data_IF_596687239729
#
_entry.id   IF_596687239729
#
_cell.length_a   1.000
_cell.length_b   1.000
_cell.length_c   1.000
_cell.angle_alpha   90.00
_cell.angle_beta   90.00
_cell.angle_gamma   90.00
#
_symmetry.space_group_name_H-M   'P 1'
#
loop_
_entity.id
_entity.type
_entity.pdbx_description
1 polymer ?
#
# COMPACT_ATOMS: atom_id res chain seq x y z
N UNK A 1 12.81 10.32 15.55
CA UNK A 1 12.56 10.70 13.85
C UNK A 1 11.67 9.40 13.48
N UNK A 2 10.31 9.31 13.23
CA UNK A 2 9.32 8.02 13.21
C UNK A 2 9.20 7.90 12.11
N UNK A 3 9.46 6.07 12.49
CA UNK A 3 9.86 5.30 11.20
C UNK A 3 8.26 5.14 11.17
N UNK A 4 7.57 4.61 9.85
CA UNK A 4 6.08 4.27 9.59
C UNK A 4 6.40 2.63 9.78
N UNK A 5 5.53 1.92 10.45
CA UNK A 5 4.92 0.42 10.56
C UNK A 5 4.75 -0.03 9.54
N UNK A 6 2.97 0.47 8.98
CA UNK A 6 2.74 -0.21 8.25
C UNK A 6 2.28 0.86 6.82
N UNK A 7 1.93 0.21 5.48
CA UNK A 7 1.19 0.91 4.31
C UNK A 7 -0.27 0.61 4.12
N UNK A 8 -1.38 1.29 4.29
CA UNK A 8 -2.68 0.97 3.73
C UNK A 8 -2.91 1.39 2.61
N UNK A 9 -3.71 0.14 2.04
CA UNK A 9 -4.06 0.30 0.40
C UNK A 9 -5.15 0.11 0.65
N UNK A 10 -6.10 1.29 -0.22
CA UNK A 10 -7.28 1.28 -0.28
C UNK A 10 -7.97 0.75 -2.10
N UNK A 11 -8.37 0.28 -2.62
CA UNK A 11 -9.10 1.25 -3.58
C UNK A 11 -10.97 0.79 -3.58
N UNK A 12 -11.78 1.62 -4.30
CA UNK A 12 -13.32 1.37 -4.84
C UNK A 12 -13.43 1.49 -6.32
N UNK A 13 -14.50 0.72 -6.14
CA UNK A 13 -14.83 0.37 -7.22
C UNK A 13 -14.21 -0.41 -8.28
N UNK A 14 -14.06 -1.03 -9.53
CA UNK A 14 -13.80 -2.36 -10.42
C UNK A 14 -12.91 -3.67 -10.10
N UNK A 15 -12.02 -3.39 -8.82
CA UNK A 15 -11.57 -3.93 -8.26
C UNK A 15 -11.05 -3.78 -7.00
N UNK A 16 -11.96 -3.23 -6.22
CA UNK A 16 -12.12 -3.28 -4.45
C UNK A 16 -11.47 -4.13 -3.45
N UNK A 17 -10.34 -3.37 -3.53
CA UNK A 17 -9.29 -4.38 -2.09
C UNK A 17 -9.24 -3.19 -0.64
N UNK A 18 -9.01 -4.15 -0.11
CA UNK A 18 -8.52 -3.34 1.51
C UNK A 18 -7.06 -4.43 2.01
N UNK A 19 -6.20 -3.88 2.27
CA UNK A 19 -5.04 -4.60 2.62
C UNK A 19 -4.28 -3.53 3.32
N UNK A 20 -3.59 -4.02 4.41
CA UNK A 20 -2.43 -3.26 4.91
C UNK A 20 -1.11 -4.33 4.66
N UNK A 21 -0.01 -3.71 4.29
CA UNK A 21 1.78 -4.13 4.63
C UNK A 21 2.24 -3.69 5.81
N UNK A 22 2.98 -4.84 6.28
CA UNK A 22 3.97 -4.68 7.22
C UNK A 22 5.24 -5.32 6.89
N UNK A 23 6.05 -4.61 7.23
CA UNK A 23 7.92 -4.80 7.52
C UNK A 23 7.53 -6.33 7.91
N UNK A 24 8.46 -7.09 7.70
CA UNK A 24 8.91 -8.41 8.41
C UNK A 24 10.93 -8.35 8.88
N UNK A 25 10.76 -9.12 9.53
CA UNK A 25 12.39 -9.77 9.46
C UNK A 25 13.27 -9.75 8.60
N UNK A 26 12.84 -10.40 7.71
CA UNK A 26 13.57 -10.29 5.92
C UNK A 26 13.05 -9.59 5.52
N UNK A 27 14.45 -8.47 5.00
CA UNK A 27 13.88 -7.50 4.29
C UNK A 27 13.12 -7.40 2.76
N UNK A 28 13.17 -8.85 2.06
CA UNK A 28 12.69 -9.12 0.89
C UNK A 28 11.18 -9.98 0.94
N UNK A 29 10.82 -9.58 2.33
CA UNK A 29 9.30 -9.99 2.46
C UNK A 29 8.25 -8.70 2.97
N UNK A 30 7.26 -9.08 2.80
CA UNK A 30 6.58 -8.49 3.50
C UNK A 30 5.44 -9.13 3.66
N UNK A 31 4.48 -8.94 5.23
CA UNK A 31 3.33 -9.71 5.50
C UNK A 31 1.95 -8.65 4.71
N UNK A 32 0.95 -9.13 4.27
CA UNK A 32 -0.17 -8.65 3.87
C UNK A 32 -1.24 -9.14 4.46
N UNK A 33 -2.17 -8.27 5.14
CA UNK A 33 -3.31 -8.55 6.04
C UNK A 33 -3.71 -7.83 4.82
N UNK A 34 -4.87 -8.48 4.35
CA UNK A 34 -6.25 -8.39 3.98
C UNK A 34 -7.75 -8.41 3.94
N UNK A 35 -8.38 -7.13 4.57
CA UNK A 35 -9.65 -6.65 4.79
C UNK A 35 -10.61 -6.62 4.41
N UNK A 36 -10.76 -6.17 3.06
CA UNK A 36 -11.54 -6.54 2.10
C UNK A 36 -11.06 -6.93 0.55
N UNK A 37 -11.96 -8.00 -0.34
CA UNK A 37 -12.07 -8.11 -1.65
C UNK A 37 -13.48 -8.13 -1.94
N UNK A 38 -13.36 -7.32 -3.17
CA UNK A 38 -14.66 -7.48 -4.22
C UNK A 38 -15.97 -7.24 -3.49
N UNK A 39 -16.35 -6.45 -2.64
CA UNK A 39 -17.28 -5.52 -1.83
C UNK A 39 -17.68 -6.98 -0.60
N UNK A 40 -16.74 -7.70 -0.02
CA UNK A 40 -16.80 -8.75 0.78
C UNK A 40 -16.11 -8.18 2.02
N UNK A 41 -16.46 -8.45 2.64
CA UNK A 41 -15.36 -8.39 4.34
C UNK A 41 -14.70 -9.80 4.58
N UNK A 42 -13.08 -9.47 4.52
CA UNK A 42 -12.88 -10.78 4.58
C UNK A 42 -11.24 -10.82 5.65
N UNK A 43 -10.34 -11.55 6.05
CA UNK A 43 -9.38 -11.47 6.83
C UNK A 43 -8.48 -13.10 6.50
N UNK A 44 -7.51 -12.78 5.72
CA UNK A 44 -6.63 -13.18 4.65
C UNK A 44 -5.25 -12.77 4.91
N UNK A 45 -4.33 -13.72 5.12
CA UNK A 45 -2.73 -13.41 6.05
C UNK A 45 -1.73 -14.03 5.09
N UNK A 46 -0.84 -13.08 4.57
CA UNK A 46 0.19 -13.94 3.85
C UNK A 46 1.20 -13.42 3.87
N UNK A 47 2.41 -13.70 2.98
CA UNK A 47 3.86 -13.67 2.69
C UNK A 47 3.75 -13.01 0.97
N UNK A 48 4.41 -11.73 1.00
CA UNK A 48 4.79 -11.26 0.20
C UNK A 48 6.77 -11.49 -0.09
N UNK A 49 6.58 -11.95 -1.39
CA UNK A 49 8.11 -12.30 -1.60
C UNK A 49 8.18 -11.23 -2.63
N UNK A 50 9.39 -10.70 -2.56
CA UNK A 50 10.07 -9.77 -3.32
C UNK A 50 10.72 -10.90 -4.41
N UNK A 51 10.10 -10.04 -6.38
CA UNK A 51 10.54 -10.67 -6.92
C UNK A 51 10.79 -9.66 -7.91
N UNK A 52 11.58 -10.17 -9.29
CA UNK A 52 12.08 -8.60 -10.08
C UNK A 52 11.26 -8.23 -11.01
N UNK A 53 9.98 -8.38 -10.92
CA UNK A 53 8.95 -7.98 -11.56
C UNK A 53 8.38 -6.84 -10.05
N UNK A 54 8.44 -7.15 -9.06
CA UNK A 54 8.13 -6.37 -8.43
C UNK A 54 8.72 -5.08 -7.39
N UNK A 55 9.98 -5.38 -7.97
CA UNK A 55 10.86 -4.65 -7.09
C UNK A 55 10.97 -3.18 -7.17
N UNK A 56 10.76 -2.52 -7.71
CA UNK A 56 10.19 -0.86 -7.57
C UNK A 56 9.57 -0.87 -6.56
N UNK A 57 8.08 -1.57 -6.51
CA UNK A 57 7.16 -1.64 -5.99
C UNK A 57 7.39 -1.69 -4.11
N UNK A 58 8.61 -2.75 -4.03
CA UNK A 58 9.31 -2.82 -2.39
C UNK A 58 9.99 -2.25 -2.38
N UNK A 59 11.02 -1.32 -3.18
CA UNK A 59 11.89 -0.36 -3.06
C UNK A 59 11.32 0.71 -2.60
N UNK A 60 10.15 0.76 -2.64
CA UNK A 60 9.41 2.13 -2.89
C UNK A 60 8.73 2.39 -1.87
N UNK A 61 8.31 1.46 -1.15
CA UNK A 61 8.19 0.59 0.29
C UNK A 61 8.97 1.09 1.61
N UNK A 62 9.99 0.63 1.14
CA UNK A 62 11.25 0.09 2.11
C UNK A 62 11.44 2.04 2.44
N UNK A 63 11.48 2.77 1.43
CA UNK A 63 11.96 4.20 1.43
C UNK A 63 11.50 4.87 2.45
N UNK A 64 9.69 4.63 1.66
CA UNK A 64 8.27 5.42 2.96
C UNK A 64 8.06 4.91 4.25
N UNK A 65 8.46 3.40 4.43
CA UNK A 65 8.67 2.73 6.21
C UNK A 65 10.07 3.82 6.87
N UNK A 66 11.57 3.41 6.36
CA UNK A 66 12.72 4.38 6.79
C UNK A 66 12.46 5.94 6.54
N UNK A 67 10.82 6.87 6.15
CA UNK A 67 11.09 8.28 6.22
C UNK A 67 12.52 8.91 4.79
N UNK A 68 12.69 7.57 3.89
CA UNK A 68 13.57 8.08 3.19
C UNK A 68 13.21 8.44 1.66
N UNK A 69 11.63 8.08 1.66
CA UNK A 69 10.85 8.97 0.39
C UNK A 69 9.69 9.87 1.66
N UNK A 70 9.42 11.18 0.40
CA UNK A 70 8.38 12.19 0.95
C UNK A 70 7.01 11.49 0.74
N UNK A 71 6.38 11.35 1.71
CA UNK A 71 5.05 11.14 1.28
C UNK A 71 3.92 12.27 0.78
N UNK A 72 4.10 13.10 1.68
CA UNK A 72 3.36 14.59 1.18
C UNK A 72 3.66 14.99 -0.54
N UNK A 73 3.00 15.41 -1.47
CA UNK A 73 3.38 15.94 -2.54
C UNK A 73 2.32 16.99 -2.81
N UNK A 74 2.04 17.20 -4.54
CA UNK A 74 0.80 17.49 -4.93
C UNK A 74 -0.11 17.16 -5.57
N UNK A 75 -0.17 15.80 -5.16
CA UNK A 75 -1.14 14.53 -5.64
C UNK A 75 -2.73 15.39 -5.06
N UNK A 76 -3.56 15.67 -5.68
CA UNK A 76 -5.49 15.68 -5.07
C UNK A 76 -6.22 14.73 -5.84
N UNK A 77 -6.88 13.48 -5.07
CA UNK A 77 -7.41 12.70 -5.55
C UNK A 77 -8.76 13.71 -6.16
N UNK A 78 -9.48 13.66 -7.42
CA UNK A 78 -10.61 13.78 -7.88
C UNK A 78 -11.53 13.42 -6.86
N UNK A 79 -12.61 14.45 -7.08
CA UNK A 79 -13.92 14.59 -5.78
C UNK A 79 -14.96 13.91 -6.74
N UNK A 80 -14.87 13.98 -7.59
CA UNK A 80 -16.37 13.58 -8.32
C UNK A 80 -16.59 11.61 -8.13
N UNK A 81 -17.94 11.66 -7.90
CA UNK A 81 -18.50 10.18 -7.75
C UNK A 81 -18.05 9.33 -8.82
N UNK A 82 -17.35 9.77 -10.00
CA UNK A 82 -17.19 8.89 -11.39
C UNK A 82 -15.73 8.47 -11.31
N UNK A 83 -16.44 6.97 -11.11
CA UNK A 83 -14.87 6.20 -11.16
C UNK A 83 -13.85 4.81 -9.79
N UNK A 84 -13.06 4.59 -10.39
CA UNK A 84 -12.21 3.70 -9.11
C UNK A 84 -11.44 4.98 -9.08
N UNK A 85 -10.76 4.90 -7.73
CA UNK A 85 -10.12 5.51 -6.88
C UNK A 85 -9.25 4.29 -6.07
N UNK A 86 -8.28 4.78 -5.18
CA UNK A 86 -7.10 4.36 -4.67
C UNK A 86 -6.53 5.40 -3.66
N UNK A 87 -6.50 4.88 -2.68
CA UNK A 87 -5.80 5.93 -1.33
C UNK A 87 -4.71 4.53 -0.90
N UNK A 88 -3.58 5.60 -0.14
CA UNK A 88 -2.59 4.81 0.12
C UNK A 88 -2.13 5.80 1.13
N UNK A 89 -2.17 4.62 2.50
CA UNK A 89 -1.92 5.26 3.87
C UNK A 89 -0.47 4.99 4.34
N UNK A 90 0.28 5.87 5.35
CA UNK A 90 1.33 5.27 6.31
C UNK A 90 0.96 5.55 7.35
N UNK A 91 0.93 4.32 8.37
CA UNK A 91 0.87 5.01 10.10
C UNK A 91 2.31 4.54 10.79
N UNK A 92 2.33 5.55 11.16
CA UNK A 92 3.65 5.73 12.05
C UNK A 92 3.35 4.72 13.36
N UNK A 93 4.60 4.82 14.28
CA UNK A 93 4.45 4.19 15.18
C UNK A 93 3.99 4.85 16.78
N UNK A 94 3.51 5.99 16.79
CA UNK A 94 2.76 6.94 17.20
C UNK A 94 1.10 6.35 17.13
N UNK A 95 0.74 6.40 16.18
CA UNK A 95 -0.35 5.78 15.19
C UNK A 95 -1.02 7.26 14.53
N UNK A 96 -0.11 7.90 13.94
CA UNK A 96 -0.33 9.09 13.55
C UNK A 96 -0.76 8.05 11.96
N UNK A 97 -1.37 8.96 10.98
CA UNK A 97 -1.98 8.66 9.35
C UNK A 97 -1.43 9.57 8.63
N UNK A 98 -0.62 9.24 7.61
CA UNK A 98 0.03 10.15 6.73
C UNK A 98 -0.97 9.90 5.15
N UNK A 99 -1.34 10.83 4.42
CA UNK A 99 -1.73 9.71 2.93
C UNK A 99 -0.52 10.24 2.03
N UNK A 100 -0.33 9.17 1.04
CA UNK A 100 0.65 9.40 0.18
C UNK A 100 0.07 10.06 -1.28
N UNK A 101 1.15 11.47 -1.31
CA UNK A 101 0.19 12.95 -1.92
C UNK A 101 1.09 12.52 -2.66
N UNK A 102 2.27 12.39 -2.58
CA UNK A 102 3.63 12.29 -3.85
C UNK A 102 2.94 11.66 -4.79
N UNK A 103 3.33 11.89 -6.11
CA UNK A 103 2.92 11.14 -7.06
C UNK A 103 3.80 10.36 -8.00
N UNK A 104 5.19 10.19 -7.47
CA UNK A 104 6.11 8.76 -7.74
C UNK A 104 5.97 8.02 -6.77
N UNK A 105 5.99 8.30 -5.69
CA UNK A 105 5.99 7.23 -4.65
C UNK A 105 4.40 6.71 -5.09
N UNK A 106 3.18 7.36 -4.96
CA UNK A 106 1.94 6.59 -5.15
C UNK A 106 2.21 5.51 -6.30
N UNK A 107 2.46 5.95 -7.91
CA UNK A 107 2.32 5.17 -8.86
C UNK A 107 2.74 3.67 -8.47
N UNK A 108 4.69 4.32 -7.76
CA UNK A 108 5.39 2.69 -7.54
C UNK A 108 4.45 2.24 -6.65
N UNK A 109 3.34 2.29 -5.21
CA UNK A 109 3.25 2.03 -4.51
C UNK A 109 1.78 1.15 -4.94
N UNK A 110 1.36 1.47 -6.45
CA UNK A 110 -0.12 0.79 -6.67
C UNK A 110 0.21 -0.21 -7.11
N UNK A 111 1.06 -0.64 -7.44
CA UNK A 111 1.61 -2.27 -8.08
C UNK A 111 0.98 -2.93 -7.33
N UNK A 112 1.29 -2.67 -5.77
CA UNK A 112 0.81 -3.94 -4.91
C UNK A 112 -0.36 -4.22 -4.81
N UNK A 113 -1.59 -3.40 -5.36
CA UNK A 113 -2.61 -3.47 -5.51
C UNK A 113 -3.33 -4.71 -6.49
N UNK A 114 -1.95 -4.95 -7.57
CA UNK A 114 -2.17 -5.73 -8.53
C UNK A 114 -1.27 -7.12 -8.06
N UNK A 115 -0.32 -6.85 -7.03
CA UNK A 115 0.46 -8.01 -6.72
C UNK A 115 -0.38 -8.69 -5.27
N UNK A 116 -1.04 -8.20 -4.50
CA UNK A 116 -2.14 -8.90 -3.35
C UNK A 116 -3.16 -9.33 -4.66
N UNK A 117 -3.30 -9.09 -5.36
CA UNK A 117 -4.89 -9.38 -6.17
C UNK A 117 -4.28 -10.58 -6.94
N UNK A 118 -3.25 -10.94 -7.25
CA UNK A 118 -2.53 -12.12 -7.80
C UNK A 118 -2.51 -13.31 -6.70
N UNK A 119 -2.20 -13.24 -5.66
CA UNK A 119 -1.45 -13.81 -4.82
C UNK A 119 -3.39 -14.40 -4.34
N UNK A 120 -4.61 -13.69 -4.63
CA UNK A 120 -5.69 -14.19 -3.92
C UNK A 120 -7.12 -15.14 -5.09
N UNK A 121 -5.69 -14.96 -6.36
CA UNK A 121 -6.49 -16.23 -7.13
C UNK A 121 -6.02 -18.07 -6.85
#
# INVERSE_FOLDING_TARGET
KGFYDSMHYVTSGGGQIDFTLYKTKNPDQLRAIVSKVRYRDTTLQFMLDKNPNDAAAFLAFKKAVNNEAQLNGGFKPSTLPTGSWSYIYFTASTGEVTEVTNEELKNSLIEFGQIVQDKLK
#
